data_IF_332134355528
#
_entry.id   IF_332134355528
#
_cell.length_a   1.000
_cell.length_b   1.000
_cell.length_c   1.000
_cell.angle_alpha   90.00
_cell.angle_beta   90.00
_cell.angle_gamma   90.00
#
_symmetry.space_group_name_H-M   'P 1'
#
loop_
_entity.id
_entity.type
_entity.pdbx_description
1 polymer ?
#
# COMPACT_ATOMS: atom_id res chain seq x y z
N UNK A 1 -10.98 4.51 -6.06
CA UNK A 1 -10.48 5.70 -5.38
C UNK A 1 -10.31 5.42 -3.68
N UNK A 2 -9.05 5.68 -3.00
CA UNK A 2 -8.81 6.00 -1.91
C UNK A 2 -8.89 7.22 -0.93
N UNK A 3 -9.75 7.02 -0.02
CA UNK A 3 -10.36 7.97 1.01
C UNK A 3 -9.82 7.64 2.30
N UNK A 4 -9.01 8.75 2.55
CA UNK A 4 -8.85 8.45 4.28
C UNK A 4 -9.36 9.28 5.24
N UNK A 5 -9.70 9.18 6.45
CA UNK A 5 -10.72 9.46 7.57
C UNK A 5 -10.32 10.18 8.63
N UNK A 6 -10.77 10.73 9.31
CA UNK A 6 -9.78 11.26 10.70
C UNK A 6 -10.48 10.20 11.88
N UNK A 7 -9.82 9.90 12.72
CA UNK A 7 -9.58 8.51 13.70
C UNK A 7 -10.66 7.55 13.23
N UNK A 8 -10.80 7.09 11.69
CA UNK A 8 -11.25 6.04 11.63
C UNK A 8 -10.23 5.39 10.50
N UNK A 9 -10.71 3.80 9.29
CA UNK A 9 -9.88 3.43 8.95
C UNK A 9 -10.00 4.36 7.60
N UNK A 10 -8.94 4.34 6.43
CA UNK A 10 -8.92 4.54 5.47
C UNK A 10 -9.63 3.78 4.66
N UNK A 11 -11.08 3.62 3.61
CA UNK A 11 -11.66 3.31 2.43
C UNK A 11 -11.25 2.99 1.54
N UNK A 12 -11.22 1.82 0.26
CA UNK A 12 -10.47 1.89 -0.79
C UNK A 12 -11.75 1.27 -1.78
N UNK A 13 -12.08 1.86 -3.19
CA UNK A 13 -12.83 1.44 -3.64
C UNK A 13 -12.37 1.07 -5.44
N UNK A 14 -12.59 -0.47 -5.59
CA UNK A 14 -11.77 -0.70 -6.64
C UNK A 14 -12.99 -0.68 -7.88
N UNK A 15 -12.66 -0.50 -9.36
CA UNK A 15 -13.80 -0.05 -10.41
C UNK A 15 -13.90 -1.38 -11.12
N UNK A 16 -15.01 -1.58 -11.88
CA UNK A 16 -15.24 -2.89 -12.69
C UNK A 16 -14.29 -3.03 -13.75
N UNK A 17 -13.42 -3.83 -13.85
CA UNK A 17 -12.39 -4.44 -14.59
C UNK A 17 -13.17 -4.88 -16.19
N UNK A 18 -12.90 -4.06 -17.27
CA UNK A 18 -12.86 -4.62 -18.64
C UNK A 18 -11.60 -5.11 -18.99
N UNK A 19 -11.79 -6.89 -19.28
CA UNK A 19 -10.57 -7.41 -19.50
C UNK A 19 -9.68 -7.09 -21.08
N UNK A 20 -8.25 -6.71 -20.67
CA UNK A 20 -7.07 -7.23 -21.92
C UNK A 20 -6.21 -7.56 -21.31
N UNK A 21 -5.69 -8.78 -21.78
CA UNK A 21 -4.35 -9.91 -21.87
C UNK A 21 -2.78 -8.95 -21.10
N UNK A 22 -2.01 -9.49 -20.59
CA UNK A 22 -0.71 -9.89 -20.59
C UNK A 22 -0.04 -10.71 -19.75
N UNK A 23 0.81 -11.60 -20.15
CA UNK A 23 2.00 -12.27 -19.80
C UNK A 23 2.95 -12.15 -18.55
N UNK A 24 2.87 -13.45 -17.83
CA UNK A 24 4.15 -13.42 -17.42
C UNK A 24 4.31 -13.14 -15.84
N UNK A 25 4.51 -14.35 -15.21
CA UNK A 25 4.86 -15.01 -13.74
C UNK A 25 5.97 -14.43 -13.44
N UNK A 26 5.65 -13.73 -11.88
CA UNK A 26 6.48 -14.16 -10.80
C UNK A 26 5.93 -13.82 -9.53
N UNK A 27 6.79 -14.28 -8.64
CA UNK A 27 6.41 -14.30 -7.06
C UNK A 27 5.58 -13.06 -6.23
N UNK A 28 4.59 -13.70 -6.01
CA UNK A 28 3.94 -12.40 -4.84
C UNK A 28 4.70 -11.76 -3.90
N UNK A 29 4.21 -10.01 -3.79
CA UNK A 29 5.01 -9.68 -3.18
C UNK A 29 4.24 -8.54 -1.66
N UNK A 30 4.55 -8.84 -0.60
CA UNK A 30 4.13 -7.80 0.87
C UNK A 30 4.09 -6.81 0.45
N UNK A 31 3.82 -5.81 -0.59
CA UNK A 31 4.17 -4.35 -0.32
C UNK A 31 2.87 -3.92 -0.73
N UNK A 32 1.92 -2.36 -0.20
CA UNK A 32 1.28 -1.44 -0.89
C UNK A 32 1.30 -1.02 -1.53
N UNK A 33 1.31 -1.75 -3.19
CA UNK A 33 1.49 -1.85 -4.15
C UNK A 33 0.31 -2.05 -4.96
N UNK A 34 -0.85 -0.69 -5.31
CA UNK A 34 -2.03 -0.91 -6.28
C UNK A 34 -1.62 -2.30 -7.16
N UNK A 35 -2.35 -3.45 -6.87
CA UNK A 35 -3.08 -4.53 -7.34
C UNK A 35 -3.15 -4.64 -9.57
N UNK A 36 -3.17 -3.24 -9.85
CA UNK A 36 -3.38 -3.21 -11.04
C UNK A 36 -1.52 -3.08 -11.50
N UNK A 37 -1.13 -2.27 -11.20
CA UNK A 37 0.14 -2.37 -11.52
C UNK A 37 0.62 -0.56 -11.81
N UNK A 38 -0.93 0.12 -11.70
CA UNK A 38 -0.54 1.57 -12.54
C UNK A 38 0.45 2.33 -11.55
N UNK A 39 1.20 3.14 -11.95
CA UNK A 39 2.63 4.33 -11.28
C UNK A 39 2.32 4.92 -12.79
N UNK A 40 3.27 6.23 -12.62
CA UNK A 40 4.04 6.99 -13.04
C UNK A 40 5.06 6.12 -14.03
N UNK A 41 5.12 6.68 -15.23
CA UNK A 41 6.22 6.39 -16.66
C UNK A 41 7.10 6.87 -16.70
N UNK A 42 7.17 8.48 -15.97
CA UNK A 42 8.28 9.42 -16.02
C UNK A 42 8.59 9.27 -14.55
N UNK A 43 9.64 9.65 -14.28
CA UNK A 43 10.12 10.36 -12.78
C UNK A 43 10.10 11.71 -12.21
N UNK A 44 9.75 13.02 -13.43
CA UNK A 44 9.76 13.83 -13.27
C UNK A 44 8.11 14.23 -13.16
N UNK A 45 7.26 13.83 -11.77
CA UNK A 45 6.16 13.76 -11.59
C UNK A 45 5.60 15.79 -11.63
N UNK A 46 4.87 16.23 -11.84
CA UNK A 46 4.14 17.51 -12.39
C UNK A 46 2.82 17.68 -11.15
N UNK A 47 3.21 18.56 -10.56
CA UNK A 47 1.51 18.77 -9.90
C UNK A 47 1.01 19.87 -9.90
N UNK A 48 -0.54 20.28 -9.31
CA UNK A 48 -0.99 21.51 -9.68
C UNK A 48 -2.36 21.95 -8.16
N UNK A 49 -2.06 22.74 -7.78
CA UNK A 49 -2.94 23.15 -6.83
C UNK A 49 -4.27 24.15 -7.57
N UNK A 50 -5.17 23.66 -8.05
CA UNK A 50 -6.29 24.09 -8.28
C UNK A 50 -7.40 25.08 -7.82
N UNK A 51 -7.70 24.60 -6.44
CA UNK A 51 -8.22 25.32 -5.38
C UNK A 51 -7.49 24.72 -4.19
N UNK A 52 -7.63 25.94 -3.06
CA UNK A 52 -7.14 26.22 -1.85
C UNK A 52 -7.85 26.12 -0.78
N UNK A 53 -7.53 25.48 0.71
CA UNK A 53 -8.29 25.52 1.66
C UNK A 53 -9.49 27.26 2.44
N UNK A 54 -9.98 27.16 2.73
CA UNK A 54 -10.85 28.24 3.20
C UNK A 54 -9.74 28.34 4.82
N UNK A 55 -9.46 27.57 5.69
CA UNK A 55 -8.49 27.63 7.00
C UNK A 55 -7.11 27.65 7.22
N UNK A 56 -6.45 28.08 5.99
CA UNK A 56 -5.03 27.67 5.82
C UNK A 56 -4.49 28.91 4.08
N UNK A 57 -3.91 29.91 4.53
CA UNK A 57 -3.67 30.79 3.80
C UNK A 57 -2.94 29.62 2.57
N UNK A 58 -2.55 30.31 1.32
CA UNK A 58 -1.90 29.83 0.06
C UNK A 58 -0.38 29.48 0.74
N UNK A 59 0.18 30.24 1.12
CA UNK A 59 1.47 29.93 1.25
C UNK A 59 1.92 29.06 2.13
N UNK A 60 1.23 28.55 3.39
CA UNK A 60 1.26 27.51 4.29
C UNK A 60 0.94 26.23 3.37
N UNK A 61 -0.71 26.49 2.66
CA UNK A 61 -0.73 25.79 1.74
C UNK A 61 0.39 24.95 1.02
N UNK A 62 0.82 25.71 0.13
CA UNK A 62 2.15 25.02 -0.56
C UNK A 62 3.10 24.50 0.29
N UNK A 63 3.95 25.33 1.19
CA UNK A 63 4.44 24.78 1.72
C UNK A 63 4.15 22.81 2.34
N UNK A 64 2.94 23.11 3.15
CA UNK A 64 2.46 21.73 3.20
C UNK A 64 2.65 20.55 1.98
N UNK A 65 2.08 20.78 1.04
CA UNK A 65 2.30 20.01 0.10
C UNK A 65 3.91 19.51 -0.54
N UNK A 66 4.25 20.83 -0.48
CA UNK A 66 5.72 20.82 -0.98
C UNK A 66 6.25 19.47 0.18
N UNK A 67 6.44 19.97 1.58
CA UNK A 67 6.75 19.18 2.59
C UNK A 67 6.39 17.68 1.94
N UNK A 68 4.67 17.48 1.34
CA UNK A 68 4.56 16.12 1.70
C UNK A 68 5.14 15.59 0.56
N UNK A 69 5.31 16.18 -0.91
CA UNK A 69 5.88 15.35 -1.64
C UNK A 69 7.56 15.24 -1.77
N UNK A 70 8.19 15.88 -0.89
CA UNK A 70 9.67 16.16 -0.67
C UNK A 70 9.80 14.76 0.66
N UNK A 71 8.75 13.72 1.41
CA UNK A 71 8.88 12.92 1.98
C UNK A 71 8.78 11.50 0.81
N UNK A 72 8.47 11.65 -0.29
CA UNK A 72 8.26 10.83 -1.12
C UNK A 72 9.95 10.77 -1.95
N UNK A 73 10.42 12.09 -2.50
CA UNK A 73 11.33 12.12 -3.56
C UNK A 73 12.56 11.98 -2.47
N UNK A 74 12.70 11.89 -1.39
CA UNK A 74 13.75 11.83 -0.29
C UNK A 74 14.02 10.03 -0.15
N UNK A 75 13.13 9.13 -0.50
CA UNK A 75 13.10 8.20 -1.01
C UNK A 75 12.94 7.37 -1.89
N UNK A 76 12.97 7.84 -3.41
CA UNK A 76 12.80 7.63 -4.09
C UNK A 76 13.29 8.11 -5.29
N UNK A 77 13.79 7.75 -6.59
CA UNK A 77 14.21 9.03 -7.59
C UNK A 77 13.30 9.65 -8.51
N UNK A 78 12.16 9.71 -7.92
CA UNK A 78 11.22 10.77 -8.18
C UNK A 78 11.37 12.19 -7.65
N UNK A 79 11.29 12.88 -9.37
CA UNK A 79 11.39 14.77 -8.77
C UNK A 79 10.10 15.27 -8.45
N UNK A 80 9.51 16.30 -7.89
CA UNK A 80 8.10 16.84 -8.13
C UNK A 80 8.59 18.22 -8.49
N UNK A 81 7.75 18.54 -9.40
CA UNK A 81 7.25 20.13 -9.91
C UNK A 81 6.11 20.89 -9.95
N UNK A 82 6.14 21.64 -9.49
CA UNK A 82 4.64 22.56 -9.06
C UNK A 82 4.28 23.43 -10.52
N UNK A 83 3.21 23.19 -11.08
CA UNK A 83 2.62 24.09 -12.20
C UNK A 83 1.99 24.95 -11.95
N UNK A 84 2.38 26.55 -11.55
CA UNK A 84 1.70 27.61 -11.01
C UNK A 84 0.87 27.97 -12.31
N UNK A 85 1.06 27.60 -13.98
CA UNK A 85 0.23 28.26 -14.51
C UNK A 85 -0.72 27.88 -15.37
N UNK A 86 -1.81 28.95 -14.86
CA UNK A 86 -3.00 28.08 -14.92
C UNK A 86 -3.13 27.74 -16.35
N UNK A 87 -2.90 27.37 -17.42
CA UNK A 87 -3.02 26.64 -18.95
C UNK A 87 -2.34 25.50 -18.93
N UNK A 88 -1.56 25.33 -17.74
CA UNK A 88 -0.92 24.04 -18.01
C UNK A 88 -1.27 23.10 -17.23
N UNK A 89 -1.67 21.35 -18.00
CA UNK A 89 -1.86 20.65 -17.17
C UNK A 89 -0.85 19.67 -16.27
N UNK A 90 -0.91 19.28 -15.25
CA UNK A 90 -0.12 18.47 -14.39
C UNK A 90 0.09 16.98 -14.14
N UNK A 91 0.37 16.21 -13.69
CA UNK A 91 0.47 14.59 -13.41
C UNK A 91 -0.87 14.50 -12.19
N UNK A 92 -0.76 15.13 -11.58
CA UNK A 92 -1.24 15.38 -9.99
C UNK A 92 -2.41 16.63 -9.80
N UNK A 93 -3.58 16.70 -9.84
CA UNK A 93 -4.31 17.92 -9.38
C UNK A 93 -4.76 17.42 -7.96
N UNK A 94 -4.52 18.55 -7.26
CA UNK A 94 -4.58 19.03 -5.90
C UNK A 94 -5.90 20.05 -5.79
N UNK A 95 -7.07 19.58 -5.05
CA UNK A 95 -8.03 20.52 -4.58
C UNK A 95 -8.62 20.55 -3.20
N UNK A 96 -9.58 21.92 -2.59
CA UNK A 96 -10.43 21.50 -1.61
C UNK A 96 -11.22 22.01 -1.91
N UNK A 97 -12.22 20.40 -1.99
CA UNK A 97 -13.69 21.20 -1.86
C UNK A 97 -14.57 20.94 -0.93
N UNK A 98 -15.76 20.97 -1.12
CA UNK A 98 -16.53 20.82 -0.21
C UNK A 98 -17.68 19.45 -0.74
N UNK A 99 -18.72 19.01 -0.22
CA UNK A 99 -19.67 17.89 -0.33
C UNK A 99 -19.57 17.77 -1.73
N UNK A 100 -20.36 18.09 -2.69
CA UNK A 100 -20.25 18.16 -4.08
C UNK A 100 -19.23 18.71 -4.70
N UNK A 101 -18.37 17.90 -5.42
CA UNK A 101 -17.07 18.07 -6.18
C UNK A 101 -16.98 17.51 -7.20
N UNK A 102 -16.22 17.80 -8.54
CA UNK A 102 -16.24 17.36 -9.76
C UNK A 102 -17.21 16.25 -10.04
N UNK A 103 -16.87 15.00 -10.46
CA UNK A 103 -18.15 14.27 -10.51
C UNK A 103 -18.55 13.06 -9.52
N UNK A 104 -18.74 13.61 -7.91
CA UNK A 104 -18.83 12.50 -7.35
C UNK A 104 -20.58 12.74 -7.30
N UNK A 105 -21.69 13.53 -8.12
CA UNK A 105 -22.88 12.79 -8.13
C UNK A 105 -23.12 11.94 -8.96
N UNK A 106 -21.99 10.85 -10.01
CA UNK A 106 -22.58 10.82 -10.96
C UNK A 106 -21.87 9.50 -11.00
N UNK A 107 -20.64 8.98 -10.14
CA UNK A 107 -19.98 8.07 -9.91
C UNK A 107 -20.14 6.95 -8.43
N UNK A 108 -20.89 6.27 -8.24
CA UNK A 108 -20.53 5.13 -7.24
C UNK A 108 -18.82 4.80 -6.60
N UNK A 109 -18.25 5.46 -7.67
CA UNK A 109 -16.53 5.04 -7.20
C UNK A 109 -15.71 6.31 -6.61
N UNK A 110 -16.73 7.78 -7.08
CA UNK A 110 -15.86 9.09 -6.80
C UNK A 110 -16.84 9.35 -5.30
N UNK A 111 -16.58 9.05 -3.89
CA UNK A 111 -17.84 9.37 -3.33
C UNK A 111 -17.69 11.11 -2.64
N UNK A 112 -18.31 11.92 -2.59
CA UNK A 112 -18.81 13.18 -2.12
C UNK A 112 -18.52 13.28 -0.61
N UNK A 113 -17.93 14.41 -0.35
CA UNK A 113 -17.38 14.37 0.90
C UNK A 113 -18.71 14.52 2.03
N UNK A 114 -18.07 14.32 2.98
CA UNK A 114 -19.46 13.95 4.48
C UNK A 114 -19.46 15.11 5.64
N UNK A 115 -18.39 16.23 5.04
CA UNK A 115 -18.37 17.12 6.46
C UNK A 115 -17.66 17.08 7.43
N UNK A 116 -18.27 17.68 8.46
CA UNK A 116 -16.76 17.66 9.30
C UNK A 116 -16.74 16.36 10.17
N UNK A 117 -15.37 16.20 10.24
CA UNK A 117 -15.25 15.10 11.11
C UNK A 117 -14.80 13.95 10.67
N UNK A 118 -15.08 13.66 9.36
CA UNK A 118 -15.32 12.17 8.92
C UNK A 118 -14.29 12.20 7.51
N UNK A 119 -14.11 12.08 6.26
CA UNK A 119 -13.50 11.93 5.40
C UNK A 119 -12.64 12.93 5.13
N UNK A 120 -11.48 12.97 5.16
CA UNK A 120 -10.40 14.20 5.25
C UNK A 120 -10.31 14.58 3.88
N UNK A 121 -9.86 13.20 2.64
CA UNK A 121 -9.35 13.35 1.84
C UNK A 121 -9.48 12.01 1.06
N UNK A 122 -9.48 12.39 -0.29
CA UNK A 122 -9.23 10.72 -0.87
C UNK A 122 -8.33 11.50 -2.59
N UNK A 123 -7.89 9.97 -2.76
CA UNK A 123 -6.86 10.40 -4.32
C UNK A 123 -7.47 8.69 -5.43
N UNK A 124 -7.36 9.36 -6.33
CA UNK A 124 -7.13 8.71 -7.52
C UNK A 124 -5.87 8.04 -7.85
N UNK A 125 -5.72 7.00 -8.59
CA UNK A 125 -3.99 6.47 -8.94
C UNK A 125 -3.84 6.72 -10.35
N UNK A 126 -2.73 6.93 -10.24
CA UNK A 126 -1.90 6.71 -11.80
C UNK A 126 -3.21 5.79 -12.55
N UNK A 127 -3.47 6.82 -13.81
CA UNK A 127 -3.22 7.32 -14.52
C UNK A 127 -3.91 9.07 -14.25
N UNK A 128 -4.94 8.62 -13.24
CA UNK A 128 -5.82 9.93 -13.17
C UNK A 128 -5.40 10.95 -12.55
N UNK A 129 -4.83 10.53 -11.67
CA UNK A 129 -3.50 11.27 -10.75
C UNK A 129 -4.47 12.62 -9.98
N UNK A 130 -5.33 12.29 -9.54
CA UNK A 130 -6.31 13.30 -8.38
C UNK A 130 -6.34 13.97 -7.45
N UNK A 131 -6.06 14.34 -6.42
CA UNK A 131 -6.27 14.55 -5.04
C UNK A 131 -7.21 15.49 -4.11
N UNK A 132 -8.53 15.00 -3.84
CA UNK A 132 -9.31 15.84 -3.35
C UNK A 132 -9.41 15.91 -1.89
N UNK A 133 -9.32 16.92 -1.03
CA UNK A 133 -9.52 17.21 0.69
C UNK A 133 -10.65 17.96 0.79
N UNK A 134 -11.66 17.49 1.83
CA UNK A 134 -12.68 18.26 2.95
C UNK A 134 -12.37 19.55 2.71
N UNK A 135 -12.95 20.48 2.35
CA UNK A 135 -13.10 21.95 2.43
C UNK A 135 -13.75 22.20 3.62
N UNK A 136 -14.90 21.23 4.63
CA UNK A 136 -15.28 21.79 5.58
C UNK A 136 -14.18 21.26 6.58
N UNK A 137 -13.37 20.39 6.66
CA UNK A 137 -12.12 19.99 7.53
C UNK A 137 -10.93 21.44 7.88
N UNK A 138 -10.63 21.53 8.82
CA UNK A 138 -9.83 22.55 9.49
C UNK A 138 -8.57 22.53 9.39
N UNK A 139 -7.68 23.09 8.47
CA UNK A 139 -6.59 22.56 8.10
C UNK A 139 -5.42 23.06 8.59
N UNK A 140 -4.55 22.60 9.01
CA UNK A 140 -3.69 23.64 9.50
C UNK A 140 -1.99 22.96 8.83
N UNK A 141 -0.94 24.02 9.05
CA UNK A 141 0.75 23.41 9.28
C UNK A 141 1.33 23.02 10.58
N UNK A 142 0.97 21.70 10.59
CA UNK A 142 1.60 21.36 12.21
C UNK A 142 0.96 20.07 12.52
N UNK A 143 0.83 19.59 13.68
CA UNK A 143 0.70 18.44 14.31
C UNK A 143 -1.09 19.02 14.41
N UNK A 144 -1.71 17.87 13.91
CA UNK A 144 -3.19 17.18 14.16
C UNK A 144 -3.69 17.47 15.75
N UNK A 145 -4.64 18.47 16.45
CA UNK A 145 -5.12 18.32 17.32
C UNK A 145 -6.46 19.10 17.58
N UNK A 146 -6.82 18.57 18.77
CA UNK A 146 -8.31 19.47 18.73
C UNK A 146 -8.08 20.79 19.56
N UNK A 147 -9.12 21.59 19.35
CA UNK A 147 -9.13 23.47 19.31
C UNK A 147 -10.53 23.53 20.50
N UNK A 148 -10.27 23.41 21.53
CA UNK A 148 -11.38 23.95 22.80
C UNK A 148 -11.65 25.14 22.20
N UNK A 149 -11.01 26.28 21.68
CA UNK A 149 -12.24 27.61 21.33
C UNK A 149 -12.97 27.36 20.22
N UNK A 150 -12.60 26.83 19.38
CA UNK A 150 -13.12 26.71 18.16
C UNK A 150 -14.49 25.68 18.48
N UNK A 151 -13.98 24.22 19.18
CA UNK A 151 -15.01 23.16 19.24
C UNK A 151 -14.98 22.09 17.83
N UNK A 152 -13.38 22.28 17.26
CA UNK A 152 -13.13 21.53 15.94
C UNK A 152 -11.63 21.07 15.97
N UNK A 153 -11.72 19.74 15.05
CA UNK A 153 -10.42 18.73 15.02
C UNK A 153 -9.56 19.91 13.96
N UNK A 154 -8.28 20.22 14.37
CA UNK A 154 -7.29 20.82 13.25
C UNK A 154 -6.11 19.86 12.73
N UNK A 155 -6.52 19.68 11.32
CA UNK A 155 -5.85 18.81 10.32
C UNK A 155 -4.71 19.01 9.97
N UNK A 156 -3.75 18.07 10.15
CA UNK A 156 -2.23 18.16 9.71
C UNK A 156 -2.03 17.95 8.42
N UNK A 157 -2.68 18.87 6.76
CA UNK A 157 -2.62 18.48 6.15
C UNK A 157 -0.83 18.08 5.17
N UNK A 158 0.26 18.47 5.84
CA UNK A 158 1.35 17.18 5.72
C UNK A 158 1.20 15.93 5.90
N UNK A 159 0.57 15.20 7.05
CA UNK A 159 0.51 14.28 7.56
C UNK A 159 -0.81 13.26 6.18
N UNK A 160 -1.72 14.06 5.98
CA UNK A 160 -2.85 13.73 5.00
C UNK A 160 -2.85 13.67 3.70
N UNK A 161 -2.10 14.71 3.37
CA UNK A 161 -1.41 14.96 1.76
C UNK A 161 -0.51 13.53 1.62
N UNK A 162 0.62 13.44 2.68
CA UNK A 162 1.46 12.62 2.70
C UNK A 162 0.75 11.21 1.74
N UNK A 163 0.01 10.83 2.79
CA UNK A 163 -0.64 9.79 2.26
C UNK A 163 -1.32 9.62 1.13
N UNK A 164 -2.08 10.59 0.66
CA UNK A 164 -2.83 10.56 -0.48
C UNK A 164 -1.89 10.82 -1.80
N UNK A 165 -0.82 11.33 -1.61
CA UNK A 165 -0.02 11.29 -2.61
C UNK A 165 0.63 9.78 -2.83
N UNK A 166 0.93 9.25 -1.42
CA UNK A 166 1.12 7.81 -1.80
C UNK A 166 0.41 7.25 -3.08
N UNK A 167 -1.10 7.33 -2.57
CA UNK A 167 -1.98 7.04 -3.54
C UNK A 167 -1.87 7.41 -4.69
N UNK A 168 -1.69 8.79 -5.31
CA UNK A 168 -1.34 9.31 -6.66
C UNK A 168 -0.13 9.06 -7.24
N UNK A 169 0.47 8.43 -6.36
CA UNK A 169 1.76 7.79 -7.03
C UNK A 169 1.70 5.89 -7.01
N UNK A 170 0.45 5.62 -6.58
CA UNK A 170 0.44 4.23 -6.99
C UNK A 170 0.65 3.16 -6.22
N UNK A 171 0.69 3.89 -4.73
CA UNK A 171 0.43 2.50 -3.70
C UNK A 171 -0.74 2.27 -3.27
N UNK A 172 -1.01 1.57 -2.57
CA UNK A 172 -2.36 0.61 -2.12
C UNK A 172 -1.81 0.69 -0.05
N UNK A 173 -2.94 0.43 0.56
CA UNK A 173 -2.76 0.30 2.06
C UNK A 173 -1.72 -0.31 2.61
N UNK A 174 -1.22 -0.24 3.55
CA UNK A 174 -0.09 -1.35 3.78
C UNK A 174 -0.71 -1.91 4.92
N UNK A 175 -0.43 -2.70 5.70
CA UNK A 175 -0.97 -3.67 6.77
C UNK A 175 0.40 -3.40 7.88
N UNK A 176 1.48 -2.77 8.00
CA UNK A 176 1.99 -2.23 8.88
C UNK A 176 1.50 -1.13 9.63
N UNK A 177 0.66 -1.43 10.98
CA UNK A 177 0.55 -0.29 11.46
C UNK A 177 1.54 0.79 11.88
N UNK A 178 2.67 0.90 11.84
CA UNK A 178 3.93 2.00 11.28
C UNK A 178 3.60 2.62 10.32
N UNK A 179 3.20 2.27 9.70
CA UNK A 179 3.24 2.78 8.16
C UNK A 179 2.25 3.65 7.47
N UNK A 180 2.93 5.05 7.09
CA UNK A 180 1.89 5.99 6.57
C UNK A 180 1.00 6.07 5.94
N UNK A 181 1.30 4.46 5.06
CA UNK A 181 0.39 4.10 4.06
C UNK A 181 -0.71 3.33 4.97
N UNK A 182 -1.14 3.18 6.27
CA UNK A 182 -1.52 2.50 6.90
C UNK A 182 -2.94 2.79 6.91
N UNK A 183 -4.44 2.40 7.03
CA UNK A 183 -5.47 3.13 6.37
C UNK A 183 -6.24 3.85 7.87
N UNK A 184 -5.05 3.65 8.91
CA UNK A 184 -5.33 3.98 10.31
C UNK A 184 -4.56 5.14 10.76
N UNK A 185 -3.77 5.43 9.54
CA UNK A 185 -2.43 6.29 10.13
C UNK A 185 -2.88 8.00 11.10
N UNK A 186 -3.97 8.42 10.24
CA UNK A 186 -4.68 9.37 11.01
C UNK A 186 -4.68 9.40 12.39
N UNK A 187 -5.50 7.96 12.93
CA UNK A 187 -5.72 7.72 14.30
C UNK A 187 -4.61 7.42 14.87
N UNK A 188 -3.53 6.68 14.64
CA UNK A 188 -2.18 6.32 14.86
C UNK A 188 -0.75 7.91 15.45
N UNK A 189 -1.94 8.56 14.53
CA UNK A 189 -0.60 9.82 14.36
C UNK A 189 0.51 9.43 13.79
N UNK A 190 0.77 8.90 12.74
CA UNK A 190 1.45 8.13 12.14
C UNK A 190 2.29 9.45 10.38
N UNK A 191 3.72 9.87 10.53
CA UNK A 191 3.97 11.37 10.14
C UNK A 191 4.81 10.67 9.22
N UNK A 192 5.44 9.62 9.72
CA UNK A 192 6.74 9.43 8.96
C UNK A 192 6.59 8.48 7.83
N UNK A 193 7.64 8.54 6.64
CA UNK A 193 7.64 7.39 6.04
C UNK A 193 8.18 5.94 6.74
N UNK A 194 7.55 4.97 6.91
CA UNK A 194 8.37 3.97 7.29
C UNK A 194 8.57 2.93 6.34
N UNK A 195 9.05 1.91 6.32
CA UNK A 195 10.32 1.03 5.92
C UNK A 195 9.15 -0.02 4.91
N UNK A 196 7.83 0.18 5.03
CA UNK A 196 6.92 -0.73 4.37
C UNK A 196 6.75 0.42 3.06
N UNK A 197 6.95 1.55 3.69
CA UNK A 197 6.04 2.58 2.72
C UNK A 197 7.22 2.57 1.73
N UNK A 198 8.51 2.71 2.34
CA UNK A 198 10.11 2.44 1.30
C UNK A 198 9.80 1.67 0.08
N UNK A 199 9.43 0.15 0.91
CA UNK A 199 9.95 -0.85 0.09
C UNK A 199 8.77 -0.67 -1.08
N UNK A 200 7.59 -0.53 -1.04
CA UNK A 200 6.21 -0.22 -2.01
C UNK A 200 6.80 0.76 -2.53
N UNK A 201 7.06 2.12 -2.11
CA UNK A 201 7.70 3.15 -3.79
C UNK A 201 8.49 2.42 -4.35
N UNK A 202 9.59 2.25 -3.51
CA UNK A 202 11.23 1.46 -4.10
C UNK A 202 10.72 0.53 -5.61
N UNK A 203 9.48 -0.22 -4.98
CA UNK A 203 9.36 -1.18 -5.61
C UNK A 203 8.70 -0.79 -6.87
N UNK A 204 8.48 0.50 -7.07
CA UNK A 204 7.69 0.53 -8.41
C UNK A 204 8.64 1.36 -9.45
N UNK A 205 9.47 2.57 -8.38
CA UNK A 205 9.94 3.30 -9.10
C UNK A 205 11.65 3.25 -9.13
N UNK A 206 12.12 2.26 -8.47
CA UNK A 206 13.85 1.89 -8.03
C UNK A 206 14.20 2.64 -6.88
N UNK A 207 15.24 2.45 -6.69
CA UNK A 207 15.76 3.31 -5.34
C UNK A 207 17.24 3.94 -6.13
N UNK A 208 17.67 4.84 -5.07
CA UNK A 208 18.65 5.73 -5.40
C UNK A 208 20.53 5.36 -4.70
N UNK A 209 21.11 5.59 -5.27
CA UNK A 209 22.82 5.66 -4.55
C UNK A 209 22.41 7.01 -3.79
N UNK A 210 23.37 6.76 -2.70
CA UNK A 210 23.32 7.64 -1.50
C UNK A 210 24.42 8.68 -2.07
N UNK A 211 25.69 7.69 -3.18
CA UNK A 211 26.94 7.93 -2.97
C UNK A 211 27.22 8.54 -4.41
N UNK A 212 27.79 9.57 -4.95
CA UNK A 212 28.07 9.85 -5.97
C UNK A 212 29.57 9.06 -6.73
N UNK A 213 29.95 8.25 -6.09
CA UNK A 213 30.99 7.36 -6.43
C UNK A 213 30.54 5.89 -6.63
N UNK A 214 29.12 5.86 -6.29
CA UNK A 214 28.54 4.29 -7.11
C UNK A 214 29.48 3.49 -7.93
N UNK A 215 29.31 4.60 -9.01
CA UNK A 215 29.70 3.98 -10.74
C UNK A 215 31.27 3.49 -10.54
N UNK A 216 32.30 4.14 -10.02
CA UNK A 216 33.55 3.63 -9.87
C UNK A 216 33.72 2.50 -9.22
N UNK A 217 32.67 2.63 -7.93
CA UNK A 217 33.34 1.62 -6.86
C UNK A 217 32.39 -0.03 -7.68
N UNK A 218 31.56 0.40 -8.48
CA UNK A 218 30.89 -0.90 -9.27
C UNK A 218 31.54 -1.06 -9.97
N UNK A 219 32.38 -0.38 -10.71
CA UNK A 219 33.48 -0.79 -11.41
C UNK A 219 34.56 -2.01 -10.60
N UNK A 220 35.08 -1.21 -9.99
CA UNK A 220 35.90 -2.12 -8.80
C UNK A 220 35.68 -3.06 -8.36
N UNK A 221 34.09 -3.47 -8.63
CA UNK A 221 33.86 -4.88 -8.29
C UNK A 221 33.35 -5.00 -6.72
N UNK A 222 33.02 -3.62 -6.24
CA UNK A 222 32.40 -3.72 -5.03
C UNK A 222 31.55 -4.39 -4.67
N UNK A 223 30.34 -4.61 -5.36
CA UNK A 223 29.06 -5.05 -5.37
C UNK A 223 29.03 -6.33 -5.36
N UNK A 224 30.20 -7.06 -5.93
CA UNK A 224 30.15 -8.47 -4.96
C UNK A 224 31.05 -8.62 -3.65
N UNK A 225 32.63 -7.79 -3.76
CA UNK A 225 33.40 -7.82 -2.36
C UNK A 225 33.00 -7.40 -1.13
N UNK A 226 32.27 -6.24 -1.76
CA UNK A 226 31.96 -5.24 -0.64
C UNK A 226 30.01 -5.18 -0.16
N UNK A 227 29.34 -6.09 -0.49
CA UNK A 227 27.54 -6.27 -1.00
C UNK A 227 27.27 -5.47 -0.01
N UNK A 228 27.37 -5.73 1.63
CA UNK A 228 26.94 -5.26 2.29
C UNK A 228 26.92 -3.54 2.54
N UNK A 229 28.06 -2.98 2.21
CA UNK A 229 28.68 -1.53 2.27
C UNK A 229 28.05 -1.02 0.93
N UNK A 230 27.96 -2.05 -0.26
CA UNK A 230 27.25 -1.30 -1.24
C UNK A 230 25.66 -1.16 -1.56
N UNK A 231 25.05 -2.25 -0.50
CA UNK A 231 23.62 -2.26 0.11
C UNK A 231 22.81 -0.81 0.12
N UNK A 232 23.97 -0.61 1.17
CA UNK A 232 23.38 0.55 2.66
C UNK A 232 23.94 1.88 1.34
N UNK A 233 24.94 2.08 0.26
CA UNK A 233 25.04 3.39 -0.05
C UNK A 233 25.30 3.81 -1.61
N UNK A 234 24.74 2.68 -2.55
CA UNK A 234 24.52 1.64 -3.98
C UNK A 234 23.84 1.32 -4.37
N UNK A 235 22.47 1.23 -3.99
CA UNK A 235 21.67 -0.23 -4.07
C UNK A 235 21.02 -0.13 -5.32
N UNK A 236 21.20 0.82 -6.06
CA UNK A 236 20.65 0.81 -7.51
C UNK A 236 21.65 0.80 -8.24
N UNK A 237 23.08 1.44 -7.96
CA UNK A 237 24.55 0.80 -9.03
C UNK A 237 23.80 -1.14 -9.19
N UNK A 238 24.64 -1.57 -7.88
CA UNK A 238 24.50 -2.98 -7.46
C UNK A 238 23.42 -3.87 -7.81
N UNK A 239 22.21 -2.79 -8.36
CA UNK A 239 20.91 -3.99 -8.90
C UNK A 239 20.42 -4.58 -7.37
N UNK A 240 20.76 -4.01 -5.85
CA UNK A 240 20.40 -4.63 -4.98
C UNK A 240 19.32 -3.58 -3.99
N UNK A 241 18.36 -2.72 -4.58
CA UNK A 241 17.25 -1.86 -4.78
C UNK A 241 16.11 -2.78 -3.97
N UNK A 242 16.46 -4.01 -4.13
CA UNK A 242 15.32 -5.53 -4.36
C UNK A 242 15.56 -6.58 -2.90
N UNK A 243 17.01 -6.47 -3.02
CA UNK A 243 17.17 -7.86 -1.72
C UNK A 243 16.67 -7.60 -0.64
N UNK A 244 15.98 -8.57 -0.58
CA UNK A 244 15.48 -9.28 1.06
C UNK A 244 16.76 -8.94 2.28
N UNK A 245 16.10 -8.16 3.45
CA UNK A 245 17.71 -8.06 4.04
C UNK A 245 17.22 -9.39 4.54
N UNK A 246 18.47 -10.17 4.20
CA UNK A 246 18.61 -11.58 3.97
C UNK A 246 17.94 -12.26 5.62
N UNK A 247 16.63 -13.01 5.26
CA UNK A 247 16.24 -13.65 6.26
C UNK A 247 17.01 -13.96 7.23
N UNK A 248 16.72 -13.95 8.35
CA UNK A 248 17.35 -14.25 9.61
C UNK A 248 17.02 -15.48 9.46
N UNK A 249 17.38 -16.53 8.89
CA UNK A 249 17.41 -17.85 8.26
C UNK A 249 17.23 -18.33 9.84
N UNK A 250 16.80 -18.20 10.94
CA UNK A 250 16.16 -19.32 11.94
C UNK A 250 15.61 -20.63 10.67
N UNK A 251 16.39 -21.71 10.57
CA UNK A 251 15.57 -22.54 9.45
C UNK A 251 14.64 -23.41 10.77
N UNK A 252 13.43 -22.63 10.67
CA UNK A 252 12.51 -23.57 11.36
C UNK A 252 12.24 -24.81 10.28
N UNK A 253 12.30 -25.65 10.05
CA UNK A 253 12.05 -26.82 9.44
C UNK A 253 10.83 -26.83 8.48
N UNK A 254 10.75 -27.10 7.25
CA UNK A 254 9.31 -26.82 6.52
C UNK A 254 8.68 -27.83 7.13
N UNK A 255 7.11 -27.41 7.23
CA UNK A 255 6.31 -28.61 7.59
C UNK A 255 6.44 -29.59 6.14
N UNK A 256 6.83 -30.95 6.70
CA UNK A 256 6.90 -32.37 5.83
C UNK A 256 5.88 -32.79 5.02
N UNK A 257 4.58 -31.80 5.01
CA UNK A 257 2.78 -32.41 4.14
C UNK A 257 2.40 -30.92 3.62
N UNK A 258 2.88 -30.61 2.97
CA UNK A 258 2.19 -29.02 1.79
C UNK A 258 1.44 -29.76 0.62
N UNK A 259 0.07 -29.89 0.90
CA UNK A 259 -0.64 -29.92 -0.32
C UNK A 259 -0.79 -28.81 -1.31
N UNK A 260 -0.44 -29.04 -2.46
CA UNK A 260 -0.79 -28.29 -3.33
C UNK A 260 -2.31 -28.07 -4.13
N UNK A 261 -2.92 -26.87 -4.17
CA UNK A 261 -4.13 -27.11 -4.61
C UNK A 261 -3.71 -25.51 -5.86
N UNK A 262 -4.07 -26.30 -7.08
CA UNK A 262 -4.38 -25.35 -8.51
C UNK A 262 -5.51 -24.96 -8.46
N UNK A 263 -5.54 -23.88 -8.54
CA UNK A 263 -6.71 -23.03 -8.77
C UNK A 263 -7.12 -21.77 -9.80
N UNK A 264 -8.50 -21.84 -10.23
CA UNK A 264 -9.07 -20.94 -11.16
C UNK A 264 -8.78 -19.60 -10.86
N UNK A 265 -8.21 -18.29 -11.43
CA UNK A 265 -8.35 -16.65 -10.88
C UNK A 265 -9.58 -16.76 -10.46
N UNK A 266 -9.81 -16.07 -9.60
CA UNK A 266 -10.85 -15.55 -9.07
C UNK A 266 -12.05 -16.61 -8.38
N UNK A 267 -11.70 -17.44 -7.87
CA UNK A 267 -12.46 -18.46 -7.30
C UNK A 267 -11.75 -18.59 -5.98
N UNK A 268 -13.48 -18.52 -5.16
CA UNK A 268 -13.25 -18.66 -3.95
C UNK A 268 -12.43 -19.98 -2.82
N UNK A 269 -11.72 -19.85 -2.55
CA UNK A 269 -11.00 -21.29 -1.56
C UNK A 269 -11.15 -21.71 -0.23
N UNK A 270 -12.20 -22.35 0.42
CA UNK A 270 -12.25 -22.70 1.55
C UNK A 270 -11.33 -23.82 2.03
N UNK A 271 -10.47 -23.49 3.31
CA UNK A 271 -9.67 -24.18 4.65
C UNK A 271 -10.58 -24.19 5.90
N UNK A 272 -10.50 -25.73 5.99
CA UNK A 272 -10.90 -25.86 7.90
C UNK A 272 -9.53 -26.50 8.25
N UNK A 273 -9.51 -25.91 9.60
CA UNK A 273 -8.68 -26.44 10.05
C UNK A 273 -8.49 -27.60 11.09
N UNK A 274 -8.22 -28.44 11.70
CA UNK A 274 -8.35 -29.46 12.46
C UNK A 274 -9.18 -30.87 12.16
N UNK A 275 -9.65 -31.77 13.07
CA UNK A 275 -10.49 -32.79 12.41
C UNK A 275 -11.92 -32.81 12.71
N UNK A 276 -12.55 -33.06 12.42
CA UNK A 276 -14.18 -32.60 12.47
C UNK A 276 -15.29 -33.35 13.76
N UNK A 277 -14.04 -34.45 14.13
CA UNK A 277 -14.63 -34.54 15.74
C UNK A 277 -13.81 -34.36 16.89
N UNK A 278 -14.33 -33.02 17.13
CA UNK A 278 -13.61 -32.66 18.61
C UNK A 278 -15.22 -32.35 19.52
N UNK A 279 -15.31 -32.65 20.53
CA UNK A 279 -16.41 -31.82 21.88
C UNK A 279 -15.76 -30.84 22.14
N UNK A 280 -14.56 -30.45 21.95
CA UNK A 280 -14.26 -28.63 22.23
C UNK A 280 -13.78 -28.36 20.90
N UNK A 281 -13.75 -26.89 20.65
CA UNK A 281 -12.72 -26.32 19.41
C UNK A 281 -11.22 -25.68 19.95
N UNK A 282 -10.07 -26.19 19.72
CA UNK A 282 -9.16 -25.99 19.47
C UNK A 282 -8.64 -24.61 18.72
N UNK A 283 -8.01 -24.01 19.79
CA UNK A 283 -7.71 -22.73 19.24
C UNK A 283 -6.52 -23.17 17.90
N UNK A 284 -6.59 -22.45 17.24
CA UNK A 284 -5.88 -22.29 15.67
C UNK A 284 -5.65 -20.75 15.18
N UNK A 285 -4.25 -21.01 15.17
CA UNK A 285 -4.28 -20.00 14.68
C UNK A 285 -3.39 -20.00 12.80
N UNK A 286 -3.44 -19.11 12.02
CA UNK A 286 -3.22 -19.18 10.20
C UNK A 286 -2.34 -18.57 10.39
N UNK A 287 -1.09 -18.75 9.17
CA UNK A 287 0.09 -18.58 8.99
C UNK A 287 -0.01 -18.34 6.87
N UNK A 288 0.35 -16.78 6.42
CA UNK A 288 0.73 -17.11 5.13
C UNK A 288 1.99 -16.49 5.07
N UNK A 289 2.60 -17.46 4.29
CA UNK A 289 4.19 -17.67 4.32
C UNK A 289 4.84 -17.56 5.01
N UNK A 290 5.04 -18.16 6.52
CA UNK A 290 4.74 -17.95 7.84
C UNK A 290 4.78 -16.45 8.33
N UNK A 291 3.98 -15.80 8.27
CA UNK A 291 3.48 -14.70 8.59
C UNK A 291 2.06 -14.86 9.16
N UNK A 292 1.76 -14.07 10.69
CA UNK A 292 0.17 -15.21 11.47
C UNK A 292 -0.61 -13.87 10.90
N UNK A 293 -1.62 -14.56 10.29
CA UNK A 293 -3.05 -13.66 9.83
C UNK A 293 -4.11 -13.52 10.81
N UNK A 294 -3.75 -12.23 11.56
CA UNK A 294 -4.28 -11.98 12.71
C UNK A 294 -6.31 -11.60 12.73
N UNK A 295 -6.20 -11.01 11.51
CA UNK A 295 -7.47 -10.22 10.70
C UNK A 295 -8.19 -10.54 9.48
N UNK A 296 -9.14 -11.19 9.31
CA UNK A 296 -10.09 -10.69 8.03
C UNK A 296 -9.80 -9.69 7.41
N UNK A 297 -9.17 -9.94 5.97
CA UNK A 297 -9.03 -8.96 5.11
C UNK A 297 -10.22 -8.92 4.06
N UNK A 298 -10.90 -7.55 3.74
CA UNK A 298 -12.24 -7.72 3.46
C UNK A 298 -12.07 -7.76 1.77
N UNK A 299 -13.00 -8.28 0.96
CA UNK A 299 -12.98 -8.90 -0.31
C UNK A 299 -11.44 -10.10 -0.80
N UNK A 300 -10.71 -9.91 0.23
CA UNK A 300 -9.68 -11.23 -0.31
C UNK A 300 -9.57 -12.39 0.75
N UNK A 301 -10.07 -12.10 2.10
CA UNK A 301 -9.24 -13.11 3.33
C UNK A 301 -10.15 -12.96 4.18
N UNK A 302 -11.18 -13.90 4.44
CA UNK A 302 -12.34 -13.98 5.82
C UNK A 302 -11.61 -15.43 6.45
N UNK A 303 -10.97 -14.86 7.65
CA UNK A 303 -10.78 -15.93 9.16
C UNK A 303 -11.71 -15.83 9.92
N UNK A 304 -12.59 -17.15 9.92
CA UNK A 304 -13.96 -17.11 11.18
C UNK A 304 -14.06 -18.30 11.85
N UNK A 305 -13.76 -18.18 12.96
CA UNK A 305 -13.11 -19.65 14.01
C UNK A 305 -11.98 -20.13 13.56
N UNK A 306 -12.05 -21.57 12.67
CA UNK A 306 -10.84 -22.40 12.27
C UNK A 306 -11.06 -22.28 10.43
N UNK A 307 -12.06 -21.32 10.06
CA UNK A 307 -12.20 -21.79 8.63
C UNK A 307 -11.55 -20.35 7.99
N UNK A 308 -10.76 -20.80 7.12
CA UNK A 308 -10.13 -19.51 5.96
C UNK A 308 -10.55 -19.78 4.68
N UNK A 309 -10.92 -18.54 4.00
CA UNK A 309 -11.44 -18.17 2.81
C UNK A 309 -10.87 -17.72 2.46
N UNK A 310 -10.61 -17.38 1.43
CA UNK A 310 -10.04 -16.58 0.31
C UNK A 310 -10.32 -16.95 -0.89
N UNK A 311 -10.17 -15.68 -2.09
CA UNK A 311 -10.45 -15.30 -3.26
C UNK A 311 -9.02 -15.79 -4.28
N UNK A 312 -8.86 -17.20 -4.91
CA UNK A 312 -7.68 -17.28 -5.73
C UNK A 312 -7.54 -15.84 -6.63
N UNK A 313 -6.58 -15.34 -6.43
CA UNK A 313 -5.83 -14.50 -7.12
C UNK A 313 -4.10 -14.05 -6.66
N UNK A 314 -3.39 -13.38 -7.33
CA UNK A 314 -2.07 -13.61 -7.51
C UNK A 314 -1.22 -12.56 -5.53
N UNK A 315 -2.47 -12.05 -5.38
CA UNK A 315 -2.17 -12.10 -3.47
C UNK A 315 -2.03 -12.94 -2.73
N UNK A 316 -3.19 -13.51 -3.47
CA UNK A 316 -3.62 -14.63 -2.24
C UNK A 316 -3.06 -16.15 -2.55
N UNK A 317 -1.95 -16.30 -3.51
CA UNK A 317 -1.02 -17.01 -4.14
C UNK A 317 0.25 -17.49 -2.88
N UNK A 318 0.64 -18.38 -2.15
CA UNK A 318 1.15 -18.83 -0.67
C UNK A 318 1.16 -19.76 -0.69
N UNK A 319 1.84 -20.17 0.88
CA UNK A 319 1.88 -21.59 1.36
C UNK A 319 1.15 -20.70 2.82
N UNK A 320 -0.45 -21.62 2.86
CA UNK A 320 -0.90 -21.12 4.25
C UNK A 320 -0.83 -22.16 4.99
N UNK A 321 -0.43 -21.99 6.45
CA UNK A 321 -0.39 -23.35 7.56
C UNK A 321 -1.27 -22.45 8.50
N UNK A 322 -1.91 -24.00 9.12
CA UNK A 322 -2.62 -23.76 9.87
C UNK A 322 -1.72 -23.99 11.35
N UNK A 323 -2.25 -23.97 12.17
CA UNK A 323 -1.39 -24.63 13.16
C UNK A 323 -2.68 -25.23 14.45
N UNK A 324 -2.40 -25.85 15.56
CA UNK A 324 -3.38 -26.33 16.37
C UNK A 324 -3.17 -26.17 17.51
N UNK A 325 -3.73 -25.45 18.37
CA UNK A 325 -2.72 -25.14 19.90
C UNK A 325 -4.09 -26.08 20.68
N UNK A 326 -3.33 -26.62 21.72
CA UNK A 326 -3.86 -27.34 23.18
C UNK A 326 -2.77 -27.32 24.02
N UNK A 327 -3.19 -26.41 24.88
CA UNK A 327 -3.04 -25.94 26.51
C UNK A 327 -1.32 -25.70 26.17
N UNK A 328 -1.37 -24.16 25.64
CA UNK A 328 -0.50 -23.84 24.72
C UNK A 328 0.58 -24.34 23.75
N UNK A 329 0.27 -25.54 23.68
CA UNK A 329 1.65 -26.21 22.65
C UNK A 329 0.54 -26.03 21.32
N UNK A 330 2.02 -26.35 19.88
CA UNK A 330 1.49 -26.97 19.01
C UNK A 330 1.46 -27.92 19.04
N UNK A 331 -0.18 -28.76 18.66
CA UNK A 331 -0.01 -29.93 18.37
C UNK A 331 -0.68 -30.86 17.31
N UNK A 332 -0.35 -29.91 15.86
CA UNK A 332 -0.48 -30.32 14.74
C UNK A 332 -0.67 -28.75 13.67
N UNK A 333 0.38 -29.14 12.77
CA UNK A 333 -0.12 -28.38 11.56
C UNK A 333 -0.34 -28.79 10.31
N UNK A 334 -1.43 -28.31 9.47
CA UNK A 334 -1.28 -28.71 8.01
C UNK A 334 -1.48 -27.59 7.17
N UNK A 335 -0.70 -27.40 6.00
CA UNK A 335 -0.36 -26.66 5.20
C UNK A 335 -0.89 -26.72 3.69
N UNK A 336 -0.83 -25.88 3.27
CA UNK A 336 -1.57 -26.07 1.67
C UNK A 336 -0.92 -25.06 1.09
N UNK A 337 -0.17 -25.02 -0.18
CA UNK A 337 -0.10 -24.50 -1.11
C UNK A 337 -0.91 -23.57 -2.68
N UNK A 338 -1.44 -22.63 -2.08
CA UNK A 338 -1.97 -21.96 -3.00
C UNK A 338 -1.31 -21.46 -4.62
N UNK A 339 -1.88 -22.49 -5.66
CA UNK A 339 -1.15 -21.93 -7.18
C UNK A 339 -2.26 -21.20 -7.62
N UNK A 340 -2.08 -20.98 -8.82
CA UNK A 340 -3.22 -20.29 -10.04
C UNK A 340 -3.18 -21.36 -11.66
N UNK A 341 -4.32 -21.58 -11.68
CA UNK A 341 -4.26 -22.49 -12.60
C UNK A 341 -3.47 -21.95 -14.22
N UNK A 342 -2.78 -22.06 -14.56
CA UNK A 342 -1.89 -21.66 -15.86
C UNK A 342 -3.43 -21.95 -16.79
N UNK A 343 -3.57 -20.28 -17.62
CA UNK A 343 -4.12 -20.49 -19.11
C UNK A 343 -3.52 -21.35 -20.48
N UNK A 344 -4.73 -22.57 -20.46
CA UNK A 344 -4.41 -23.02 -21.48
C UNK A 344 -3.80 -22.05 -22.79
N UNK A 345 -2.89 -21.91 -23.65
CA UNK A 345 -3.04 -21.16 -24.96
C UNK A 345 -3.79 -22.18 -25.88
N UNK A 346 -4.79 -21.81 -25.96
CA UNK A 346 -5.62 -22.82 -27.37
C UNK A 346 -4.53 -22.81 -28.49
N UNK A 347 -3.41 -23.58 -29.03
CA UNK A 347 -3.26 -23.42 -30.12
C UNK A 347 -4.43 -23.90 -31.41
N UNK A 348 -4.77 -22.84 -31.92
CA UNK A 348 -5.21 -22.86 -33.02
C UNK A 348 -4.60 -22.66 -34.58
N UNK A 349 -4.22 -23.68 -34.94
CA UNK A 349 -3.82 -23.52 -36.38
C UNK A 349 -4.47 -22.94 -37.25
#
# INVERSE_FOLDING_TARGET
VASIHLNKPCVQTAAPVEARSHRGQARSKRYAINPLGYKWEHFNVTYKITKFPNTLNKDDTRKAISIAFTKWSDVSPLTFTEITNPNKSADITIGFYTYNHTDCWWSPLHPCFDGLNGELAHAFLPPRGEIHFDNHEFWILGKSRFSWKQGVWLNDLIQVAAHEIGHALGLWHSRDPNALMHPNATYTGQRNIAQDDIWGIQRLYGCMDKKRVCDPWARLGFCERRRSFMKKNCPQRCDLCYEPLDAVSTPTPPPENVKIKIVPRGKVVGFRCGTKNTRVPPKVSWYKDGEQLLTSIPGYIVIKDRDLRLVANEFNEGTYTCRIHRRGNVVSANSWAIRLKPEQSSNNS
#
